data_IF_187536389040
#
_entry.id   IF_187536389040
#
_cell.length_a   1.000
_cell.length_b   1.000
_cell.length_c   1.000
_cell.angle_alpha   90.00
_cell.angle_beta   90.00
_cell.angle_gamma   90.00
#
_symmetry.space_group_name_H-M   'P 1'
#
loop_
_entity.id
_entity.type
_entity.pdbx_description
1 polymer ?
#
# COMPACT_ATOMS: atom_id res chain seq x y z
N UNK A 1 -9.87 -7.35 -21.08
CA UNK A 1 -9.19 -8.31 -19.84
C UNK A 1 -8.45 -9.24 -19.36
N UNK A 2 -9.34 -9.68 -18.34
CA UNK A 2 -9.30 -11.26 -17.92
C UNK A 2 -10.34 -11.97 -18.64
N UNK A 3 -10.54 -11.97 -19.68
CA UNK A 3 -11.52 -12.63 -20.91
C UNK A 3 -10.27 -12.87 -22.12
N UNK A 4 -9.34 -12.42 -22.02
CA UNK A 4 -8.23 -12.53 -23.22
C UNK A 4 -6.95 -13.26 -22.30
N UNK A 5 -6.96 -13.90 -21.37
CA UNK A 5 -6.12 -14.42 -20.65
C UNK A 5 -6.58 -15.88 -20.18
N UNK A 6 -5.56 -16.95 -19.90
CA UNK A 6 -5.82 -18.69 -19.59
C UNK A 6 -5.65 -18.48 -17.91
N UNK A 7 -6.45 -17.02 -17.16
CA UNK A 7 -6.92 -17.09 -15.62
C UNK A 7 -8.02 -17.84 -15.40
N UNK A 8 -7.74 -18.96 -14.67
CA UNK A 8 -9.01 -19.54 -14.01
C UNK A 8 -9.02 -18.82 -12.64
N UNK A 9 -10.27 -18.32 -12.06
CA UNK A 9 -10.63 -17.91 -11.17
C UNK A 9 -11.90 -18.68 -10.45
N UNK A 10 -11.39 -18.48 -8.76
CA UNK A 10 -12.84 -19.16 -8.15
C UNK A 10 -14.05 -18.26 -8.25
N UNK A 11 -15.15 -19.20 -7.95
CA UNK A 11 -16.35 -18.50 -8.10
C UNK A 11 -16.55 -17.79 -7.09
N UNK A 12 -17.60 -15.99 -7.97
CA UNK A 12 -17.22 -15.20 -7.14
C UNK A 12 -16.39 -14.21 -7.38
N UNK A 13 -15.33 -14.60 -7.81
CA UNK A 13 -14.05 -13.54 -7.35
C UNK A 13 -13.74 -12.65 -8.67
N UNK A 14 -14.45 -13.15 -10.05
CA UNK A 14 -14.23 -12.01 -11.05
C UNK A 14 -14.60 -10.64 -11.10
N UNK A 15 -15.55 -10.25 -10.11
CA UNK A 15 -15.91 -8.39 -10.09
C UNK A 15 -14.77 -8.17 -9.13
N UNK A 16 -13.88 -8.64 -8.74
CA UNK A 16 -13.05 -7.78 -7.75
C UNK A 16 -11.58 -7.67 -7.74
N UNK A 17 -11.21 -9.19 -8.83
CA UNK A 17 -9.81 -9.35 -8.57
C UNK A 17 -9.27 -8.18 -9.32
N UNK A 18 -9.66 -7.42 -10.56
CA UNK A 18 -8.53 -6.30 -10.83
C UNK A 18 -8.53 -4.85 -9.61
N UNK A 19 -9.28 -4.98 -8.51
CA UNK A 19 -9.51 -4.33 -7.21
C UNK A 19 -8.19 -4.65 -6.80
N UNK A 20 -8.51 -5.72 -6.76
CA UNK A 20 -7.28 -6.47 -5.68
C UNK A 20 -6.06 -6.47 -6.49
N UNK A 21 -5.77 -6.59 -7.89
CA UNK A 21 -4.66 -6.52 -8.13
C UNK A 21 -4.07 -5.04 -8.17
N UNK A 22 -5.02 -3.93 -8.46
CA UNK A 22 -4.41 -2.55 -8.45
C UNK A 22 -3.65 -2.35 -7.31
N UNK A 23 -5.26 -2.78 -6.01
CA UNK A 23 -4.52 -2.44 -5.00
C UNK A 23 -3.34 -2.77 -3.97
N UNK A 24 -3.03 -4.22 -4.50
CA UNK A 24 -1.86 -4.91 -4.30
C UNK A 24 -0.26 -3.96 -4.66
N UNK A 25 -0.40 -3.79 -6.38
CA UNK A 25 0.71 -2.58 -6.73
C UNK A 25 0.58 -1.75 -6.43
N UNK A 26 -0.53 -1.37 -5.98
CA UNK A 26 0.00 -0.02 -5.28
C UNK A 26 0.76 0.50 -3.81
N UNK A 27 0.21 -0.70 -3.52
CA UNK A 27 1.25 -1.08 -1.65
C UNK A 27 2.24 -1.43 -1.93
N UNK A 28 3.04 -2.19 -2.78
CA UNK A 28 4.44 -2.85 -3.65
C UNK A 28 4.73 -1.47 -4.11
N UNK A 29 4.25 -0.23 -4.82
CA UNK A 29 4.54 0.69 -5.10
C UNK A 29 5.21 1.68 -4.37
N UNK A 30 4.81 1.29 -3.17
CA UNK A 30 4.96 2.35 -1.64
C UNK A 30 3.94 3.49 -1.12
N UNK A 31 3.06 2.86 -1.86
CA UNK A 31 1.28 3.37 -1.90
C UNK A 31 1.20 4.07 -0.65
N UNK A 32 0.52 4.87 0.03
CA UNK A 32 0.23 5.35 1.09
C UNK A 32 -1.71 4.34 1.48
N UNK A 33 -1.17 3.60 2.66
CA UNK A 33 -2.50 2.82 2.95
C UNK A 33 -3.83 3.51 3.48
N UNK A 34 -3.66 4.64 3.71
CA UNK A 34 -5.33 5.72 3.96
C UNK A 34 -4.75 6.53 3.22
N UNK A 35 -4.52 6.67 1.59
CA UNK A 35 -4.60 7.09 0.67
C UNK A 35 -5.76 6.11 -0.40
N UNK A 36 -5.23 4.66 -0.30
CA UNK A 36 -5.47 3.76 -1.14
C UNK A 36 -7.13 3.13 -0.29
N UNK A 37 -7.14 3.63 1.13
CA UNK A 37 -8.49 3.43 1.67
C UNK A 37 -9.67 4.47 0.70
N UNK A 38 -8.90 5.72 0.54
CA UNK A 38 -9.87 6.28 0.36
C UNK A 38 -10.49 6.05 -1.37
N UNK A 39 -9.09 5.59 -2.48
CA UNK A 39 -9.32 5.69 -3.27
C UNK A 39 -10.25 4.36 -3.55
N UNK A 40 -10.39 3.30 -2.74
CA UNK A 40 -11.13 1.83 -2.77
C UNK A 40 -12.72 2.43 -1.66
N UNK A 41 -12.98 3.95 -1.54
CA UNK A 41 -13.89 4.00 -0.83
C UNK A 41 -13.97 3.33 0.16
N UNK A 42 -13.06 2.38 1.31
CA UNK A 42 -13.88 1.59 2.72
C UNK A 42 -13.86 2.63 3.56
N UNK A 43 -15.09 2.28 4.07
CA UNK A 43 -15.16 2.85 4.92
C UNK A 43 -14.54 2.72 6.69
N UNK A 44 -13.75 1.66 6.66
CA UNK A 44 -12.98 0.81 7.80
C UNK A 44 -11.49 0.73 6.97
N UNK A 45 -10.72 1.25 7.89
CA UNK A 45 -9.07 0.84 7.31
C UNK A 45 -9.20 -0.12 7.68
N UNK A 46 -9.88 -1.52 8.33
CA UNK A 46 -9.45 -2.86 8.63
C UNK A 46 -10.09 -3.58 6.92
N UNK A 47 -10.37 -3.12 6.45
CA UNK A 47 -10.93 -3.47 4.82
C UNK A 47 -9.87 -3.35 4.00
N UNK A 48 -8.67 -2.17 3.92
CA UNK A 48 -7.66 -2.28 3.50
C UNK A 48 -6.34 -2.39 3.93
N UNK A 49 -6.39 -2.42 5.39
CA UNK A 49 -5.28 -3.58 5.86
C UNK A 49 -4.88 -4.96 5.09
N UNK A 50 -5.96 -5.40 4.48
CA UNK A 50 -5.89 -6.86 3.94
C UNK A 50 -4.25 -6.58 3.04
N UNK A 51 -3.82 -5.78 2.23
CA UNK A 51 -2.62 -4.90 1.68
C UNK A 51 -1.59 -4.60 2.11
N UNK A 52 -1.96 -4.55 3.15
CA UNK A 52 -0.55 -3.72 4.40
C UNK A 52 0.11 -4.41 3.93
N UNK A 53 0.44 -6.32 4.11
CA UNK A 53 1.76 -6.99 3.69
C UNK A 53 2.15 -6.58 1.95
N UNK A 54 1.76 -5.81 1.23
CA UNK A 54 2.57 -5.74 0.09
C UNK A 54 3.14 -4.30 0.33
N UNK A 55 3.54 -3.99 1.00
CA UNK A 55 4.34 -2.56 1.84
C UNK A 55 5.86 -2.94 1.68
N UNK A 56 6.59 -1.61 1.01
CA UNK A 56 8.21 -2.53 1.26
C UNK A 56 8.32 -2.02 2.79
N UNK A 57 9.12 -2.67 3.36
CA UNK A 57 9.59 -2.81 4.73
C UNK A 57 10.36 -0.81 4.49
N UNK A 58 9.90 -0.18 5.23
CA UNK A 58 10.15 0.85 6.28
C UNK A 58 11.18 1.36 7.22
N UNK A 59 12.02 0.45 8.50
CA UNK A 59 12.06 0.63 9.04
C UNK A 59 13.46 1.35 9.49
N UNK A 60 14.08 1.72 8.00
CA UNK A 60 15.00 2.56 7.96
C UNK A 60 14.67 4.07 7.97
N UNK A 61 13.20 4.10 7.67
CA UNK A 61 12.69 5.67 7.83
C UNK A 61 12.12 6.32 9.31
N UNK A 62 12.45 5.17 10.26
CA UNK A 62 12.46 5.84 11.61
C UNK A 62 13.95 6.42 11.93
N UNK A 63 14.82 5.92 11.33
CA UNK A 63 16.09 7.21 11.55
C UNK A 63 16.13 8.50 10.80
N UNK A 64 15.51 8.51 9.79
CA UNK A 64 15.78 9.72 9.00
C UNK A 64 14.36 10.52 9.26
N UNK A 65 12.91 10.14 9.95
CA UNK A 65 12.07 10.36 9.78
C UNK A 65 12.01 10.95 11.53
N UNK A 66 12.27 10.64 12.25
CA UNK A 66 12.05 11.07 13.80
C UNK A 66 12.65 12.43 13.96
N UNK A 67 11.94 12.99 15.11
CA UNK A 67 12.29 14.56 14.75
C UNK A 67 13.48 15.16 15.70
N UNK A 68 14.34 14.11 15.67
CA UNK A 68 15.77 14.62 15.93
C UNK A 68 16.65 14.65 14.94
N UNK A 69 16.19 14.06 13.99
CA UNK A 69 17.28 13.63 12.74
C UNK A 69 17.61 15.19 12.46
N UNK A 70 16.87 16.16 12.00
CA UNK A 70 17.18 17.76 11.61
C UNK A 70 18.00 18.43 13.13
N UNK A 71 18.07 18.29 14.26
CA UNK A 71 18.77 19.04 15.18
C UNK A 71 20.11 18.95 15.68
N UNK A 72 20.69 18.27 14.76
CA UNK A 72 22.22 18.12 15.17
C UNK A 72 22.63 18.64 13.94
N UNK A 73 21.90 19.45 13.13
CA UNK A 73 22.86 20.30 12.36
C UNK A 73 23.17 21.89 12.83
N UNK A 74 22.89 21.93 14.13
CA UNK A 74 22.69 23.15 14.31
C UNK A 74 23.87 23.65 15.32
N UNK A 75 24.76 22.43 15.58
CA UNK A 75 26.43 22.26 16.16
C UNK A 75 27.30 21.80 15.10
N UNK A 76 27.02 22.19 13.90
CA UNK A 76 28.36 22.25 12.68
C UNK A 76 28.88 23.22 11.94
N UNK A 77 29.19 24.62 12.85
CA UNK A 77 29.67 25.82 12.95
C UNK A 77 30.98 25.87 14.12
#
# INVERSE_FOLDING_TARGET
>A
MLALTDIELAEGQKTNVLRHTFASHFMMNGGNILVLQRILGHSNIRETMRYAHFAPDHLEEAVTLNPISNLTGLYDE
#
